data_IF_922207623616
#
_entry.id   IF_922207623616
#
_cell.length_a   1.000
_cell.length_b   1.000
_cell.length_c   1.000
_cell.angle_alpha   90.00
_cell.angle_beta   90.00
_cell.angle_gamma   90.00
#
_symmetry.space_group_name_H-M   'P 1'
#
loop_
_entity.id
_entity.type
_entity.pdbx_description
1 polymer ?
#
# COMPACT_ATOMS: atom_id res chain seq x y z
N UNK A 1 -53.41 28.42 -26.05
CA UNK A 1 -52.42 27.83 -26.01
C UNK A 1 -51.27 28.09 -25.57
N UNK A 2 -50.49 27.35 -24.54
CA UNK A 2 -50.01 28.43 -23.56
C UNK A 2 -48.29 28.16 -24.02
N UNK A 3 -47.84 29.17 -23.82
CA UNK A 3 -45.80 29.21 -24.21
C UNK A 3 -45.59 28.19 -24.05
N UNK A 4 -45.80 27.50 -22.91
CA UNK A 4 -45.55 26.01 -22.29
C UNK A 4 -45.57 24.65 -23.22
N UNK A 5 -46.07 24.70 -24.04
CA UNK A 5 -46.17 23.47 -24.86
C UNK A 5 -45.13 23.43 -26.50
N UNK A 6 -44.21 24.88 -26.58
CA UNK A 6 -43.45 24.76 -27.69
C UNK A 6 -42.37 24.94 -27.24
N UNK A 7 -41.60 25.27 -25.95
CA UNK A 7 -40.40 24.50 -25.33
C UNK A 7 -40.29 22.62 -24.84
N UNK A 8 -41.44 22.14 -25.29
CA UNK A 8 -41.00 20.46 -24.63
C UNK A 8 -40.92 19.97 -26.39
N UNK A 9 -41.13 20.67 -27.14
CA UNK A 9 -40.58 20.34 -28.57
C UNK A 9 -39.12 20.11 -29.10
N UNK A 10 -38.23 20.23 -28.42
CA UNK A 10 -36.73 20.60 -28.89
C UNK A 10 -35.67 19.65 -28.34
N UNK A 11 -36.17 18.77 -27.38
CA UNK A 11 -34.94 18.38 -26.98
C UNK A 11 -35.01 16.26 -27.56
N UNK A 12 -35.87 16.44 -28.42
CA UNK A 12 -36.35 15.18 -29.18
C UNK A 12 -35.10 15.26 -30.27
N UNK A 13 -34.28 13.85 -30.74
CA UNK A 13 -33.59 13.62 -31.74
C UNK A 13 -31.90 14.14 -31.58
N UNK A 14 -31.14 13.62 -30.79
CA UNK A 14 -29.57 13.51 -30.79
C UNK A 14 -29.47 11.94 -30.26
N UNK A 15 -29.79 11.09 -30.95
CA UNK A 15 -29.44 9.64 -30.40
C UNK A 15 -28.69 9.14 -31.52
N UNK A 16 -27.40 8.35 -30.68
CA UNK A 16 -26.82 7.76 -31.87
C UNK A 16 -25.69 8.02 -33.14
N UNK A 17 -24.75 7.91 -32.79
CA UNK A 17 -23.39 7.79 -33.44
C UNK A 17 -22.29 7.99 -32.48
N UNK A 18 -21.84 6.79 -31.52
CA UNK A 18 -20.30 6.46 -31.90
C UNK A 18 -20.35 5.07 -30.72
N UNK A 19 -20.51 4.07 -31.39
CA UNK A 19 -20.28 2.59 -30.42
C UNK A 19 -18.71 2.14 -31.49
N UNK A 20 -17.23 2.55 -30.88
CA UNK A 20 -16.24 2.16 -30.94
C UNK A 20 -15.48 2.97 -29.93
N UNK A 21 -14.54 2.70 -29.26
CA UNK A 21 -13.62 3.13 -28.28
C UNK A 21 -13.51 2.70 -26.77
N UNK A 22 -14.07 2.25 -26.29
CA UNK A 22 -13.94 1.87 -25.24
C UNK A 22 -13.23 0.23 -25.39
N UNK A 23 -12.67 0.13 -26.35
CA UNK A 23 -11.76 -0.92 -26.71
C UNK A 23 -10.71 -0.15 -26.55
N UNK A 24 -10.58 0.38 -25.17
CA UNK A 24 -8.79 0.74 -24.76
C UNK A 24 -8.11 -0.14 -24.81
N UNK A 25 -6.74 -0.39 -25.81
CA UNK A 25 -6.02 -0.72 -26.29
C UNK A 25 -5.43 -1.78 -25.05
N UNK A 26 -5.55 -2.57 -24.97
CA UNK A 26 -5.15 -3.90 -23.59
C UNK A 26 -3.91 -3.07 -23.52
N UNK A 27 -3.79 -2.08 -22.10
CA UNK A 27 -2.65 -1.36 -21.60
C UNK A 27 -1.30 -2.28 -22.03
N UNK A 28 -0.76 -1.92 -22.69
CA UNK A 28 1.15 -2.82 -23.12
C UNK A 28 1.05 -2.82 -21.40
N UNK A 29 0.90 -4.10 -21.27
CA UNK A 29 1.79 -4.77 -19.89
C UNK A 29 3.10 -4.17 -20.00
N UNK A 30 3.28 -3.07 -18.96
CA UNK A 30 4.35 -3.10 -18.73
C UNK A 30 4.86 -3.72 -17.82
N UNK A 31 6.21 -4.86 -17.82
CA UNK A 31 6.04 -5.78 -17.30
C UNK A 31 6.95 -5.01 -15.92
N UNK A 32 6.34 -5.51 -14.98
CA UNK A 32 6.45 -4.84 -13.55
C UNK A 32 7.86 -4.86 -13.55
N UNK A 33 8.62 -3.79 -12.93
CA UNK A 33 9.93 -4.04 -13.00
C UNK A 33 10.07 -4.54 -11.26
N UNK A 34 11.17 -5.38 -11.02
CA UNK A 34 11.79 -5.38 -9.22
C UNK A 34 11.40 -4.39 -8.57
N UNK A 35 10.89 -4.32 -7.34
CA UNK A 35 11.55 -2.57 -6.37
C UNK A 35 12.76 -2.89 -6.44
N UNK A 36 13.32 -1.72 -6.44
CA UNK A 36 14.62 -1.00 -5.92
C UNK A 36 14.59 -0.71 -4.25
N UNK A 37 15.80 -0.85 -4.30
CA UNK A 37 15.97 -0.37 -2.53
C UNK A 37 15.22 0.76 -2.14
N UNK A 38 15.57 1.97 -3.24
CA UNK A 38 15.03 3.27 -3.36
C UNK A 38 12.86 3.41 -3.01
N UNK A 39 12.61 2.49 -3.96
CA UNK A 39 11.37 2.09 -3.88
C UNK A 39 11.15 1.39 -2.16
N UNK A 40 11.72 0.53 -1.83
CA UNK A 40 11.45 -0.22 -0.59
C UNK A 40 11.66 0.78 0.30
N UNK A 41 12.27 1.98 0.49
CA UNK A 41 12.96 2.60 0.97
C UNK A 41 11.66 3.83 1.57
N UNK A 42 11.44 4.10 0.58
CA UNK A 42 9.80 5.00 0.39
C UNK A 42 8.77 4.17 1.07
N UNK A 43 8.08 3.18 0.66
CA UNK A 43 7.45 2.07 0.89
C UNK A 43 7.52 1.85 3.29
N UNK A 44 8.75 1.34 3.52
CA UNK A 44 9.38 1.89 4.62
C UNK A 44 8.81 3.31 5.17
N UNK A 45 8.96 4.41 4.62
CA UNK A 45 8.94 5.50 5.01
C UNK A 45 7.70 5.92 5.12
N UNK A 46 6.96 5.39 4.48
CA UNK A 46 5.29 5.40 4.40
C UNK A 46 4.53 4.61 5.26
N UNK A 47 5.06 3.63 5.15
CA UNK A 47 4.11 2.58 6.34
C UNK A 47 4.44 3.20 7.88
N UNK A 48 5.99 3.23 8.10
CA UNK A 48 6.05 3.83 9.36
C UNK A 48 5.57 5.10 9.66
N UNK A 49 5.53 6.43 8.45
CA UNK A 49 4.55 7.19 9.05
C UNK A 49 2.90 7.16 9.18
N UNK A 50 2.24 6.62 8.11
CA UNK A 50 0.92 5.65 8.57
C UNK A 50 1.12 5.25 10.05
N UNK A 51 1.69 4.68 10.28
CA UNK A 51 1.54 3.52 11.72
C UNK A 51 1.74 4.53 13.06
N UNK A 52 3.08 5.40 12.58
CA UNK A 52 2.98 6.15 14.03
C UNK A 52 1.89 7.26 13.85
N UNK A 53 1.31 8.02 13.09
CA UNK A 53 0.38 8.80 13.20
C UNK A 53 -1.24 7.69 13.64
N UNK A 54 -1.46 7.07 12.65
CA UNK A 54 -2.36 6.54 13.58
C UNK A 54 -2.33 5.58 15.02
N UNK A 55 -1.61 5.08 15.12
CA UNK A 55 -1.23 4.77 16.80
C UNK A 55 -1.35 5.76 17.70
N UNK A 56 -0.87 7.10 17.09
CA UNK A 56 -0.53 7.83 18.60
C UNK A 56 -2.29 9.36 18.47
N UNK A 57 -2.51 8.65 17.34
CA UNK A 57 -3.82 9.20 17.45
C UNK A 57 -5.17 8.42 17.63
N UNK A 58 -4.61 6.86 18.68
CA UNK A 58 -5.62 6.32 18.92
C UNK A 58 -6.10 5.07 18.34
N UNK A 59 -5.97 4.70 17.12
CA UNK A 59 -5.93 3.64 16.50
C UNK A 59 -5.02 2.33 17.45
N UNK A 60 -5.84 0.88 17.70
CA UNK A 60 -5.31 0.06 18.56
C UNK A 60 -4.11 -0.12 17.74
N UNK A 61 -3.16 -0.22 18.16
CA UNK A 61 -1.76 -1.00 18.14
C UNK A 61 -1.50 -2.05 16.87
N UNK A 62 -2.24 -3.27 16.95
CA UNK A 62 -2.24 -4.72 16.15
C UNK A 62 -2.99 -3.62 14.91
N UNK A 63 -4.21 -3.15 14.39
CA UNK A 63 -5.09 -2.43 13.77
C UNK A 63 -4.17 -1.57 12.93
N UNK A 64 -3.22 -0.48 13.71
CA UNK A 64 -2.30 0.28 12.87
C UNK A 64 -1.52 -0.34 12.60
N UNK A 65 -0.91 -1.23 12.73
CA UNK A 65 0.30 -2.14 12.04
C UNK A 65 -0.48 -2.59 10.63
N UNK A 66 -0.97 -3.68 11.39
CA UNK A 66 -2.19 -4.00 10.25
C UNK A 66 -2.48 -3.23 8.89
N UNK A 67 -2.91 -2.36 9.14
CA UNK A 67 -3.40 -1.16 8.12
C UNK A 67 -2.35 -0.74 7.56
N UNK A 68 -1.16 -0.49 8.40
CA UNK A 68 0.36 0.03 7.81
C UNK A 68 0.83 -0.85 6.78
N UNK A 69 1.12 -1.86 7.10
CA UNK A 69 1.83 -3.01 6.91
C UNK A 69 1.20 -3.62 5.07
N UNK A 70 -0.32 -3.61 5.51
CA UNK A 70 -1.47 -4.40 3.97
C UNK A 70 -1.15 -2.98 3.26
N UNK A 71 -0.65 -1.52 3.37
CA UNK A 71 -0.97 -0.65 2.47
C UNK A 71 0.68 -0.77 1.86
N UNK A 72 1.62 -1.13 2.76
CA UNK A 72 2.97 -1.25 2.03
C UNK A 72 3.09 -2.33 1.41
N UNK A 73 2.55 -3.63 1.92
CA UNK A 73 2.65 -4.83 0.88
C UNK A 73 1.31 -4.69 -0.92
N UNK A 74 0.51 -4.06 -0.84
CA UNK A 74 -0.30 -3.57 -1.51
C UNK A 74 0.86 -2.61 -2.65
N UNK A 75 1.18 -1.30 -1.77
CA UNK A 75 2.33 -0.75 -2.49
C UNK A 75 2.84 -1.86 -3.69
N UNK A 76 3.92 -2.45 -3.37
CA UNK A 76 4.76 -3.52 -3.32
C UNK A 76 4.19 -4.72 -4.65
N UNK A 77 3.04 -5.00 -4.45
CA UNK A 77 2.40 -5.94 -5.33
C UNK A 77 1.30 -5.22 -6.14
N UNK A 78 1.24 -4.27 -6.16
CA UNK A 78 0.47 -3.23 -7.40
C UNK A 78 1.63 -3.15 -8.17
N UNK A 79 2.65 -2.17 -8.04
CA UNK A 79 3.70 -1.50 -8.79
C UNK A 79 4.71 -2.32 -9.03
N UNK A 80 5.13 -3.87 -8.49
CA UNK A 80 6.33 -4.32 -8.68
C UNK A 80 6.04 -6.05 -9.00
N UNK A 81 4.81 -6.70 -8.43
CA UNK A 81 3.67 -7.72 -8.53
C UNK A 81 5.24 -9.03 -7.48
N UNK A 82 5.10 -7.93 -6.45
CA UNK A 82 5.49 -8.95 -5.02
C UNK A 82 7.41 -8.95 -5.29
N UNK A 83 7.96 -8.48 -6.64
CA UNK A 83 9.14 -8.83 -6.81
C UNK A 83 10.66 -7.70 -6.29
N UNK A 84 11.27 -7.71 -5.61
CA UNK A 84 12.28 -6.94 -5.20
C UNK A 84 13.60 -7.15 -5.84
N UNK A 85 14.48 -6.42 -6.28
CA UNK A 85 15.51 -6.68 -6.93
C UNK A 85 16.72 -7.16 -6.30
N UNK A 86 16.74 -7.39 -4.62
CA UNK A 86 17.93 -7.80 -3.97
C UNK A 86 17.31 -9.33 -3.71
N UNK A 87 16.49 -9.74 -4.12
CA UNK A 87 15.75 -11.22 -4.20
C UNK A 87 16.12 -12.21 -5.43
N UNK A 88 16.72 -11.39 -6.41
CA UNK A 88 17.17 -12.02 -7.63
C UNK A 88 16.21 -13.16 -8.29
N UNK A 89 14.61 -12.06 -8.95
CA UNK A 89 13.87 -12.59 -9.39
C UNK A 89 12.49 -13.46 -8.85
N UNK A 90 12.94 -13.98 -7.87
CA UNK A 90 11.86 -14.73 -6.58
C UNK A 90 10.79 -13.43 -6.32
N UNK A 91 9.96 -13.55 -6.65
CA UNK A 91 8.76 -12.99 -6.19
C UNK A 91 8.13 -13.32 -4.74
N UNK A 92 7.80 -12.61 -4.10
CA UNK A 92 6.66 -12.97 -2.27
C UNK A 92 5.66 -13.06 -2.67
N UNK A 93 5.30 -13.61 -2.20
CA UNK A 93 3.91 -14.26 -1.47
C UNK A 93 3.18 -13.09 -0.92
N UNK A 94 2.03 -13.20 -0.57
CA UNK A 94 1.20 -11.91 -0.12
C UNK A 94 1.35 -12.12 1.35
N UNK A 95 1.64 -13.46 1.81
CA UNK A 95 1.59 -13.51 3.47
C UNK A 95 3.07 -13.15 3.38
N UNK A 96 3.99 -13.49 2.50
CA UNK A 96 5.36 -13.14 2.82
C UNK A 96 5.99 -11.49 2.57
N UNK A 97 4.74 -10.82 1.77
CA UNK A 97 4.95 -9.48 1.57
C UNK A 97 4.42 -8.80 3.12
N UNK A 98 3.09 -8.89 3.84
CA UNK A 98 2.39 -8.43 4.79
C UNK A 98 3.54 -8.77 5.75
N UNK A 99 4.04 -10.04 6.22
CA UNK A 99 4.89 -10.53 7.51
C UNK A 99 6.27 -9.34 7.30
N UNK A 100 6.94 -9.12 5.97
CA UNK A 100 8.08 -8.36 5.49
C UNK A 100 8.21 -7.08 6.25
N UNK A 101 6.51 -6.50 5.31
CA UNK A 101 6.08 -4.84 5.66
C UNK A 101 5.88 -4.79 7.42
N UNK A 102 5.20 -5.53 8.03
CA UNK A 102 5.14 -5.22 9.64
C UNK A 102 6.43 -5.11 9.91
N UNK A 103 7.24 -6.38 9.75
CA UNK A 103 8.60 -6.24 10.54
C UNK A 103 9.20 -4.97 10.12
N UNK A 104 9.88 -4.50 8.91
CA UNK A 104 10.21 -3.34 8.66
C UNK A 104 9.94 -2.29 9.14
N UNK A 105 8.04 -2.08 9.11
CA UNK A 105 7.30 -0.79 10.12
C UNK A 105 7.61 -0.74 11.07
N UNK A 106 7.63 -2.03 11.79
CA UNK A 106 7.66 -1.88 13.44
C UNK A 106 9.05 -1.51 13.85
N UNK A 107 10.20 -2.26 13.18
CA UNK A 107 11.80 -2.23 13.63
C UNK A 107 12.00 -0.27 13.63
N UNK A 108 11.51 0.05 12.03
CA UNK A 108 11.51 1.55 11.99
C UNK A 108 10.80 2.34 13.21
N UNK A 109 9.61 2.12 13.41
CA UNK A 109 8.70 2.51 14.47
C UNK A 109 9.33 2.77 15.66
N UNK A 110 10.10 1.84 16.33
CA UNK A 110 10.74 1.69 17.68
C UNK A 110 11.64 3.32 17.66
N UNK A 111 12.20 3.35 16.23
CA UNK A 111 13.16 4.40 16.57
C UNK A 111 12.60 5.79 16.53
N UNK A 112 11.47 5.93 15.50
CA UNK A 112 10.90 7.21 14.68
C UNK A 112 9.59 7.34 16.19
N UNK A 113 8.78 6.31 16.78
CA UNK A 113 7.55 6.94 17.28
C UNK A 113 7.62 5.95 18.17
N UNK A 114 8.54 5.60 19.37
CA UNK A 114 8.74 4.51 20.31
C UNK A 114 7.01 4.61 20.99
N UNK A 115 6.57 5.72 21.34
CA UNK A 115 5.66 5.90 22.66
C UNK A 115 4.44 5.46 21.59
N UNK A 116 4.28 5.09 20.36
CA UNK A 116 3.51 4.68 19.54
C UNK A 116 3.37 2.90 19.85
N UNK A 117 4.87 2.23 20.28
CA UNK A 117 4.20 0.64 20.77
C UNK A 117 4.29 0.50 21.92
N UNK A 118 3.35 -0.86 22.28
CA UNK A 118 3.44 -0.79 23.90
C UNK A 118 4.98 -1.86 24.39
N UNK A 119 5.31 -1.28 25.87
CA UNK A 119 6.40 -1.47 26.21
C UNK A 119 7.16 -2.53 26.11
N UNK A 120 5.54 -3.77 26.44
CA UNK A 120 5.84 -5.50 26.80
C UNK A 120 6.32 -5.71 24.54
N UNK A 121 5.65 -5.33 23.64
CA UNK A 121 6.22 -5.30 22.41
C UNK A 121 7.69 -4.90 21.97
N UNK A 122 7.94 -3.87 22.35
CA UNK A 122 9.31 -2.91 22.52
C UNK A 122 10.55 -3.93 23.17
N UNK A 123 10.18 -4.37 24.39
CA UNK A 123 11.10 -5.11 25.41
C UNK A 123 11.41 -6.82 24.06
N UNK A 124 10.19 -7.62 23.79
CA UNK A 124 10.48 -8.55 22.97
C UNK A 124 11.22 -8.52 22.06
N UNK A 125 11.17 -7.23 20.82
CA UNK A 125 11.70 -6.92 19.79
C UNK A 125 12.98 -6.76 19.97
N UNK A 126 13.65 -6.09 21.40
CA UNK A 126 14.97 -5.55 21.62
C UNK A 126 15.44 -7.01 22.37
N UNK A 127 15.08 -7.82 22.87
CA UNK A 127 15.44 -9.38 23.09
C UNK A 127 15.68 -9.81 21.70
N UNK A 128 14.57 -10.30 20.76
CA UNK A 128 14.65 -10.91 19.46
C UNK A 128 16.15 -10.33 18.55
N UNK A 129 16.17 -8.91 18.89
CA UNK A 129 17.36 -8.67 18.05
C UNK A 129 18.96 -8.95 18.85
N UNK A 130 18.63 -8.75 19.88
CA UNK A 130 20.20 -9.26 20.80
C UNK A 130 20.56 -10.53 20.46
N UNK A 131 19.26 -11.68 20.15
CA UNK A 131 19.64 -12.84 20.03
C UNK A 131 20.12 -12.87 18.99
N UNK A 132 19.64 -12.21 17.62
CA UNK A 132 20.10 -12.04 16.44
C UNK A 132 21.72 -12.23 16.21
N UNK A 133 21.64 -11.09 17.05
CA UNK A 133 23.18 -10.77 17.04
C UNK A 133 24.49 -11.33 17.80
N UNK A 134 23.88 -12.24 18.35
CA UNK A 134 24.75 -13.19 19.24
C UNK A 134 24.82 -14.38 18.53
N UNK A 135 23.48 -14.89 17.34
CA UNK A 135 23.81 -15.65 16.21
C UNK A 135 24.25 -15.24 14.89
N UNK A 136 24.82 -14.66 15.13
CA UNK A 136 25.43 -13.96 13.75
C UNK A 136 26.82 -13.97 13.77
#
# INVERSE_FOLDING_TARGET
>A
MNLRQKLLGALAVQAFLAPIGFFGSAAHAQQAKPATNEDIAVYQAMGTSFFCMAALDGVEFPKALGISASTYAQALKGRHEGQVASLNGKALTDKEMFAAAEQQVLLRAMAACPKAIPDDVQSKIKEALKKREADS
#
